data_IF_934406884902
#
_entry.id   IF_934406884902
#
_cell.length_a   1.000
_cell.length_b   1.000
_cell.length_c   1.000
_cell.angle_alpha   90.00
_cell.angle_beta   90.00
_cell.angle_gamma   90.00
#
_symmetry.space_group_name_H-M   'P 1'
#
loop_
_entity.id
_entity.type
_entity.pdbx_description
1 polymer ?
#
# COMPACT_ATOMS: atom_id res chain seq x y z
N UNK A 1 -1.82 -1.12 0.98
CA UNK A 1 -0.76 -1.27 0.92
C UNK A 1 -1.20 -3.42 -0.04
N UNK A 2 -0.12 -3.11 -0.48
CA UNK A 2 -0.40 -4.11 -2.12
C UNK A 2 1.30 -4.75 -1.98
N UNK A 3 1.26 -6.36 -1.80
CA UNK A 3 2.51 -6.63 -2.30
C UNK A 3 2.55 -7.62 -3.35
N UNK A 4 3.33 -8.39 -4.57
CA UNK A 4 3.11 -8.97 -5.61
C UNK A 4 5.01 -9.89 -5.85
N UNK A 5 4.57 -10.85 -5.85
CA UNK A 5 5.83 -12.03 -6.45
C UNK A 5 5.72 -12.84 -7.17
N UNK A 6 6.43 -13.16 -8.11
CA UNK A 6 6.83 -14.42 -8.73
C UNK A 6 6.51 -16.14 -7.93
N UNK A 7 6.16 -16.83 -8.32
CA UNK A 7 6.29 -17.98 -7.88
C UNK A 7 7.47 -18.61 -7.83
N UNK A 8 8.03 -18.36 -8.50
CA UNK A 8 9.97 -18.27 -8.62
C UNK A 8 10.40 -17.51 -7.44
N UNK A 9 9.89 -16.56 -6.81
CA UNK A 9 10.40 -15.66 -5.65
C UNK A 9 11.49 -14.65 -6.33
N UNK A 10 11.75 -14.69 -7.30
CA UNK A 10 12.68 -13.64 -8.18
C UNK A 10 12.18 -12.01 -8.29
N UNK A 11 11.26 -11.69 -8.31
CA UNK A 11 10.66 -10.50 -8.47
C UNK A 11 9.41 -10.74 -7.18
N UNK A 12 9.55 -8.97 -6.96
CA UNK A 12 8.82 -8.96 -5.82
C UNK A 12 8.22 -7.18 -6.06
N UNK A 13 7.37 -7.09 -5.62
CA UNK A 13 6.91 -5.65 -5.73
C UNK A 13 6.01 -5.42 -4.60
N UNK A 14 6.21 -3.87 -4.14
CA UNK A 14 4.85 -3.89 -3.26
C UNK A 14 4.31 -2.66 -3.57
N UNK A 15 3.50 -1.93 -3.59
CA UNK A 15 2.54 -0.78 -3.42
C UNK A 15 1.97 -0.16 -2.10
N UNK A 16 1.97 1.44 -1.83
CA UNK A 16 1.00 1.75 -0.81
C UNK A 16 0.38 3.02 -0.97
N UNK A 17 -0.25 3.39 -0.86
CA UNK A 17 -1.32 4.35 -0.66
C UNK A 17 -1.90 5.09 0.83
N UNK A 18 -1.41 6.43 0.69
CA UNK A 18 -1.91 6.89 2.54
C UNK A 18 -2.60 7.88 2.21
N UNK A 19 -3.94 8.09 2.89
CA UNK A 19 -4.34 9.78 3.03
C UNK A 19 -4.45 9.75 4.41
N UNK A 20 -4.42 11.01 4.56
CA UNK A 20 -3.97 11.49 6.28
C UNK A 20 -5.00 12.92 6.14
N UNK A 21 -6.20 12.69 6.58
CA UNK A 21 -6.83 13.83 6.24
C UNK A 21 -6.94 14.76 7.48
N UNK A 22 -6.33 14.32 8.34
CA UNK A 22 -6.23 15.63 9.63
C UNK A 22 -4.74 16.59 9.31
N UNK A 23 -3.85 15.69 8.36
CA UNK A 23 -2.81 16.48 8.47
C UNK A 23 -3.06 17.39 6.75
N UNK A 24 -4.05 16.68 5.93
CA UNK A 24 -4.33 17.15 4.86
C UNK A 24 -2.55 16.87 3.56
N UNK A 25 -2.30 15.89 3.51
CA UNK A 25 -1.46 14.88 3.21
C UNK A 25 -1.73 13.50 2.19
N UNK A 26 -1.67 13.30 1.63
CA UNK A 26 -1.40 12.16 0.78
C UNK A 26 0.01 11.28 0.34
N UNK A 27 0.02 10.54 0.35
CA UNK A 27 1.68 9.93 0.08
C UNK A 27 1.35 8.30 -0.72
N UNK A 28 2.63 7.67 -1.52
CA UNK A 28 2.71 7.14 -2.08
C UNK A 28 3.78 6.11 -2.12
N UNK A 29 4.22 4.98 -2.55
CA UNK A 29 5.23 4.57 -2.48
C UNK A 29 5.07 2.87 -3.53
N UNK A 30 5.85 3.17 -4.15
CA UNK A 30 6.49 1.97 -5.08
C UNK A 30 7.38 1.21 -4.97
N UNK A 31 7.55 -0.22 -4.42
CA UNK A 31 9.17 -0.79 -4.37
C UNK A 31 8.73 -1.82 -5.69
N UNK A 32 10.15 -2.05 -6.55
CA UNK A 32 10.56 -3.15 -7.07
C UNK A 32 11.57 -3.82 -7.07
N UNK A 33 12.11 -5.12 -6.36
CA UNK A 33 13.02 -5.82 -5.86
C UNK A 33 13.30 -6.59 -7.75
N UNK A 34 14.28 -6.83 -8.70
CA UNK A 34 14.54 -6.73 -9.69
C UNK A 34 16.45 -7.36 -8.99
N UNK A 35 16.43 -8.60 -9.81
CA UNK A 35 17.52 -9.00 -10.28
C UNK A 35 18.27 -8.86 -8.44
N UNK A 36 17.41 -8.91 -7.15
CA UNK A 36 18.32 -9.06 -5.87
C UNK A 36 18.05 -7.27 -5.87
N UNK A 37 18.06 -6.52 -6.22
CA UNK A 37 18.01 -4.83 -6.08
C UNK A 37 16.91 -4.52 -6.04
N UNK A 38 16.67 -3.39 -4.33
CA UNK A 38 15.29 -2.74 -4.29
C UNK A 38 15.62 -1.79 -4.93
N UNK A 39 14.77 -1.27 -5.85
CA UNK A 39 14.08 0.07 -6.35
C UNK A 39 13.02 0.95 -5.70
N UNK A 40 13.05 2.10 -5.55
CA UNK A 40 12.31 2.35 -4.44
C UNK A 40 11.66 3.96 -4.99
N UNK A 41 10.42 3.85 -5.20
CA UNK A 41 9.96 5.08 -6.06
C UNK A 41 8.62 5.77 -5.05
N UNK A 42 9.34 7.49 -4.72
CA UNK A 42 7.92 7.73 -3.36
C UNK A 42 7.77 8.75 -4.55
N UNK A 43 5.97 9.22 -3.80
CA UNK A 43 4.93 10.15 -4.12
C UNK A 43 4.57 10.77 -3.02
N UNK A 44 4.57 12.01 -2.67
CA UNK A 44 3.92 13.08 -2.08
C UNK A 44 3.64 14.01 -2.52
N UNK A 45 1.58 14.20 -1.39
CA UNK A 45 1.08 15.69 -2.31
C UNK A 45 0.26 16.13 -1.43
N UNK A 46 -0.17 17.44 -1.24
CA UNK A 46 -1.80 17.59 -0.37
C UNK A 46 -2.94 16.82 -1.28
N UNK A 47 -3.94 16.91 0.24
CA UNK A 47 -4.87 15.90 -0.27
C UNK A 47 -5.75 16.63 -0.73
N UNK A 48 -5.90 18.29 -0.39
CA UNK A 48 -7.32 18.81 -0.73
C UNK A 48 -8.40 18.61 -0.38
N UNK A 49 -8.72 17.97 0.94
CA UNK A 49 -9.36 16.87 1.83
C UNK A 49 -10.33 16.07 0.74
N UNK A 50 -9.91 15.63 -0.37
CA UNK A 50 -10.59 14.84 -0.65
C UNK A 50 -9.53 13.25 -0.78
N UNK A 51 -11.01 12.51 -0.07
CA UNK A 51 -10.04 11.16 0.10
C UNK A 51 -10.25 9.75 -0.84
N UNK A 52 -11.40 10.42 -1.62
CA UNK A 52 -11.59 9.60 -2.65
C UNK A 52 -10.89 9.94 -3.98
N UNK A 53 -9.50 10.90 -4.20
CA UNK A 53 -8.42 11.04 -4.92
C UNK A 53 -7.47 10.36 -4.59
N UNK A 54 -7.71 9.10 -5.08
CA UNK A 54 -6.81 8.13 -4.73
C UNK A 54 -5.45 7.67 -5.90
N UNK A 55 -5.24 8.86 -6.34
CA UNK A 55 -3.68 9.41 -7.45
C UNK A 55 -2.73 10.40 -6.45
N UNK A 56 -1.17 10.09 -6.45
CA UNK A 56 -0.54 10.76 -5.78
C UNK A 56 0.44 11.00 -7.04
N UNK A 57 0.66 12.09 -7.88
CA UNK A 57 2.01 12.77 -8.86
C UNK A 57 1.31 10.96 -10.15
N UNK A 58 2.53 10.32 -10.40
CA UNK A 58 2.70 9.36 -11.39
C UNK A 58 1.93 8.20 -10.63
N UNK A 59 1.57 7.98 -9.46
CA UNK A 59 0.76 6.60 -9.29
C UNK A 59 -0.65 7.11 -8.52
N UNK A 60 -1.55 6.00 -9.44
CA UNK A 60 -2.42 6.29 -9.03
C UNK A 60 -2.78 4.59 -8.93
N UNK A 61 -4.55 4.47 -8.20
CA UNK A 61 -4.90 3.17 -7.95
C UNK A 61 -6.57 3.49 -8.15
N UNK A 62 -6.90 2.54 -9.23
CA UNK A 62 -8.13 2.36 -9.29
C UNK A 62 -8.77 1.06 -9.19
N UNK A 63 -10.56 1.63 -8.88
CA UNK A 63 -11.41 0.79 -8.14
C UNK A 63 -12.20 0.05 -9.64
N UNK A 64 -11.67 -1.03 -10.15
CA UNK A 64 -12.17 -1.38 -11.08
C UNK A 64 -13.68 -2.33 -10.12
N UNK A 65 -13.69 -2.82 -9.17
CA UNK A 65 -15.24 -3.62 -8.57
C UNK A 65 -14.63 -4.06 -7.44
N UNK A 66 -15.48 -3.29 -6.43
CA UNK A 66 -15.15 -2.56 -5.37
C UNK A 66 -14.95 -4.01 -4.31
N UNK A 67 -13.87 -4.01 -3.25
CA UNK A 67 -13.83 -5.32 -2.59
C UNK A 67 -13.08 -6.53 -3.62
N UNK A 68 -13.29 -6.56 -4.73
CA UNK A 68 -12.59 -7.88 -5.71
C UNK A 68 -11.67 -7.26 -6.85
N UNK A 69 -11.59 -6.12 -7.26
CA UNK A 69 -10.48 -6.26 -8.47
C UNK A 69 -10.07 -4.43 -8.40
N UNK A 70 -8.74 -4.34 -8.02
CA UNK A 70 -8.11 -2.70 -8.42
C UNK A 70 -6.99 -3.04 -9.38
N UNK A 71 -6.71 -2.31 -9.69
CA UNK A 71 -5.40 -1.12 -10.22
C UNK A 71 -4.89 -0.63 -10.35
N UNK A 72 -3.73 -0.65 -10.67
CA UNK A 72 -2.40 0.29 -9.93
C UNK A 72 -1.65 0.53 -10.94
N UNK A 73 -1.72 1.87 -11.05
CA UNK A 73 -0.80 2.14 -12.56
C UNK A 73 0.09 3.21 -11.88
N UNK A 74 1.32 2.99 -12.84
CA UNK A 74 2.38 4.21 -12.62
C UNK A 74 2.98 4.63 -14.23
N UNK A 75 2.85 6.12 -13.94
CA UNK A 75 3.89 6.43 -15.28
C UNK A 75 4.63 7.64 -15.16
N UNK A 76 5.89 7.18 -14.78
CA UNK A 76 6.82 8.32 -14.59
C UNK A 76 8.25 8.06 -14.73
N UNK A 77 8.02 8.77 -16.14
CA UNK A 77 9.19 9.30 -17.07
C UNK A 77 9.75 9.36 -16.56
N UNK A 78 10.55 10.23 -15.40
CA UNK A 78 11.57 11.04 -14.85
C UNK A 78 12.31 9.61 -14.09
N UNK A 79 11.91 8.83 -13.69
CA UNK A 79 12.52 7.35 -12.92
C UNK A 79 12.29 6.35 -13.91
N UNK A 80 12.18 6.45 -14.96
CA UNK A 80 12.05 5.39 -15.93
C UNK A 80 11.01 4.16 -15.96
N UNK A 81 9.84 4.29 -15.05
CA UNK A 81 9.01 3.56 -14.56
C UNK A 81 7.69 3.52 -15.02
N UNK A 82 6.96 2.68 -15.83
CA UNK A 82 5.77 2.19 -16.12
C UNK A 82 5.18 1.18 -15.12
N UNK A 83 4.30 1.10 -14.88
CA UNK A 83 3.27 -0.38 -14.44
C UNK A 83 1.85 -0.24 -14.50
N UNK A 84 1.35 -1.51 -14.97
CA UNK A 84 -0.10 -1.47 -15.08
C UNK A 84 -0.50 -2.89 -14.73
N UNK A 85 -0.80 -2.60 -13.14
CA UNK A 85 -1.00 -4.12 -12.68
C UNK A 85 -2.18 -3.91 -12.09
N UNK A 86 -3.01 -5.17 -12.44
CA UNK A 86 -4.51 -5.47 -12.34
C UNK A 86 -4.35 -6.41 -10.83
N UNK A 87 -4.99 -6.11 -9.69
CA UNK A 87 -5.49 -7.43 -8.37
C UNK A 87 -6.54 -7.66 -8.68
N UNK A 88 -6.52 -9.06 -8.41
CA UNK A 88 -8.01 -10.10 -8.03
C UNK A 88 -7.82 -10.73 -7.00
N UNK A 89 -9.04 -10.77 -6.30
CA UNK A 89 -8.47 -11.01 -4.92
C UNK A 89 -9.17 -12.14 -5.21
N UNK A 90 -9.14 -13.60 -4.77
CA UNK A 90 -9.15 -14.75 -4.74
C UNK A 90 -10.67 -15.62 -4.05
N UNK A 91 -10.30 -14.25 -2.82
CA UNK A 91 -11.65 -14.81 -1.64
C UNK A 91 -11.76 -13.18 -1.55
N UNK A 92 -13.01 -13.14 -0.77
CA UNK A 92 -14.09 -12.71 -0.04
C UNK A 92 -12.45 -12.04 0.99
N UNK A 93 -12.55 -10.28 0.92
CA UNK A 93 -11.46 -9.38 2.31
C UNK A 93 -11.96 -10.38 3.91
N UNK A 94 -10.79 -10.50 4.67
CA UNK A 94 -11.13 -11.20 5.98
C UNK A 94 -10.73 -9.21 6.56
N UNK A 95 -12.21 -9.17 7.35
CA UNK A 95 -11.76 -7.87 8.11
C UNK A 95 -11.32 -8.31 9.78
N UNK A 96 -10.45 -7.62 10.17
CA UNK A 96 -9.89 -8.36 11.67
C UNK A 96 -10.70 -7.25 12.67
N UNK A 97 -10.61 -7.46 13.79
CA UNK A 97 -11.24 -7.01 14.91
C UNK A 97 -10.66 -5.76 15.47
N UNK A 98 -11.54 -4.68 15.21
CA UNK A 98 -11.25 -2.98 15.69
C UNK A 98 -9.77 -3.40 17.03
N UNK A 99 -8.88 -2.92 16.92
CA UNK A 99 -8.23 -2.32 17.85
C UNK A 99 -7.91 -1.29 18.55
N UNK A 100 -8.59 -1.09 19.53
CA UNK A 100 -8.20 0.46 20.18
C UNK A 100 -6.96 0.29 21.30
N UNK A 101 -6.47 1.08 21.57
CA UNK A 101 -5.55 1.63 22.47
C UNK A 101 -5.33 2.61 22.98
N UNK A 102 -5.87 3.17 24.46
CA UNK A 102 -5.67 4.15 25.08
C UNK A 102 -4.53 4.69 25.95
N UNK A 103 -4.05 5.65 26.07
CA UNK A 103 -3.42 5.82 27.20
C UNK A 103 -3.58 6.77 27.70
N UNK A 104 -4.10 6.60 29.16
CA UNK A 104 -5.07 7.49 29.93
C UNK A 104 -6.63 7.83 29.27
N UNK A 105 -6.66 8.64 28.77
CA UNK A 105 -8.22 9.55 28.66
C UNK A 105 -8.00 9.56 26.83
N UNK A 106 -6.60 9.79 26.19
CA UNK A 106 -6.15 9.68 24.96
C UNK A 106 -6.49 8.71 24.28
N UNK A 107 -6.84 8.39 23.33
CA UNK A 107 -6.91 7.11 22.06
C UNK A 107 -5.51 7.45 21.11
N UNK A 108 -4.87 6.68 21.35
CA UNK A 108 -3.34 6.18 20.75
C UNK A 108 -3.45 5.63 19.72
N UNK A 109 -4.26 4.58 19.30
CA UNK A 109 -4.83 4.01 18.30
C UNK A 109 -6.17 3.42 18.51
N UNK A 110 -6.84 3.59 16.86
CA UNK A 110 -8.54 3.22 17.09
C UNK A 110 -8.32 2.86 15.78
N UNK A 111 -8.54 1.46 15.45
CA UNK A 111 -8.25 0.91 13.71
C UNK A 111 -8.83 -0.40 13.40
N UNK A 112 -9.31 -0.18 12.34
CA UNK A 112 -10.13 -1.77 11.68
C UNK A 112 -8.74 -2.00 10.82
N UNK A 113 -8.45 -3.22 10.36
CA UNK A 113 -7.80 -3.55 9.05
C UNK A 113 -8.68 -4.50 8.19
N UNK A 114 -8.50 -4.38 7.34
CA UNK A 114 -8.63 -5.67 6.22
C UNK A 114 -7.59 -6.10 5.35
N UNK A 115 -7.45 -7.47 5.13
CA UNK A 115 -7.12 -8.24 4.51
C UNK A 115 -7.24 -9.04 3.15
N UNK A 116 -6.39 -8.82 2.16
CA UNK A 116 -7.05 -9.94 1.20
C UNK A 116 -5.87 -10.62 -0.12
N UNK A 117 -6.23 -11.99 -0.03
CA UNK A 117 -4.96 -12.82 -1.06
C UNK A 117 -5.64 -12.39 -2.18
N UNK A 118 -4.94 -12.54 -3.11
CA UNK A 118 -4.84 -12.24 -4.70
C UNK A 118 -4.24 -13.04 -5.78
N UNK A 119 -4.62 -12.86 -6.85
CA UNK A 119 -3.57 -12.92 -8.13
C UNK A 119 -2.97 -11.45 -8.68
N UNK A 120 -2.50 -11.40 -9.55
CA UNK A 120 -1.34 -10.26 -10.28
C UNK A 120 -1.73 -10.47 -11.13
N UNK A 121 -1.69 -9.51 -12.46
CA UNK A 121 -1.59 -9.48 -13.94
C UNK A 121 -1.58 -8.37 -14.15
N UNK A 122 -0.92 -8.11 -15.81
CA UNK A 122 -0.47 -7.14 -16.57
C UNK A 122 1.50 -6.80 -16.65
N UNK A 123 1.85 -5.56 -16.54
CA UNK A 123 2.89 -5.36 -16.77
C UNK A 123 3.76 -4.23 -15.63
N UNK A 124 5.69 -4.79 -15.76
CA UNK A 124 6.19 -3.65 -14.86
C UNK A 124 7.67 -3.16 -15.89
N UNK A 125 7.77 -2.09 -16.38
CA UNK A 125 8.46 -1.40 -17.29
C UNK A 125 9.47 -0.80 -16.45
N UNK A 126 10.81 -0.91 -16.47
CA UNK A 126 11.78 -0.14 -15.31
C UNK A 126 12.88 -0.14 -15.93
N UNK A 127 13.64 0.95 -16.42
CA UNK A 127 14.18 1.12 -17.55
C UNK A 127 14.47 0.27 -18.65
N UNK A 128 15.11 -0.25 -18.93
CA UNK A 128 15.04 -1.72 -20.21
C UNK A 128 14.82 -2.87 -19.52
N UNK A 129 14.12 -3.05 -18.78
CA UNK A 129 13.64 -4.69 -18.21
C UNK A 129 12.60 -4.03 -18.31
N UNK A 130 11.70 -5.09 -18.80
CA UNK A 130 10.11 -5.60 -19.10
C UNK A 130 9.81 -6.90 -18.24
N UNK A 131 8.73 -6.87 -16.88
CA UNK A 131 8.42 -7.70 -16.45
C UNK A 131 6.69 -7.85 -16.86
N UNK A 132 6.73 -8.86 -17.35
CA UNK A 132 5.61 -9.06 -18.52
C UNK A 132 4.89 -10.21 -16.72
N UNK A 133 3.61 -10.32 -16.33
CA UNK A 133 3.06 -10.73 -14.99
C UNK A 133 2.15 -12.08 -15.58
N UNK A 134 1.68 -12.10 -17.49
CA UNK A 134 1.19 -13.42 -17.94
C UNK A 134 2.08 -14.60 -17.85
N UNK A 135 3.52 -14.00 -18.18
CA UNK A 135 4.45 -15.36 -18.43
C UNK A 135 4.60 -16.14 -17.09
N UNK A 136 4.35 -15.74 -15.57
CA UNK A 136 3.99 -16.56 -14.44
C UNK A 136 3.30 -15.98 -13.95
N UNK A 137 3.05 -17.05 -12.73
CA UNK A 137 1.63 -16.60 -11.98
C UNK A 137 2.56 -15.85 -10.92
N UNK A 138 1.62 -14.58 -10.66
CA UNK A 138 1.85 -13.84 -9.31
C UNK A 138 0.83 -13.62 -8.75
N UNK A 139 1.01 -14.24 -7.06
CA UNK A 139 -0.07 -14.20 -5.83
C UNK A 139 0.52 -12.52 -5.42
N UNK A 140 -0.09 -12.32 -4.32
CA UNK A 140 -0.18 -11.49 -3.20
C UNK A 140 -1.10 -10.73 -2.23
N UNK A 141 -0.70 -9.86 -1.35
CA UNK A 141 -1.63 -9.97 -0.51
C UNK A 141 -2.03 -8.29 -0.85
N UNK A 142 -2.76 -7.67 -0.52
CA UNK A 142 -3.64 -6.21 -0.22
C UNK A 142 -3.95 -6.58 1.78
N UNK A 143 -3.77 -4.66 1.92
CA UNK A 143 -4.22 -4.86 3.14
C UNK A 143 -4.30 -3.30 3.31
N UNK A 144 -5.81 -2.94 3.51
CA UNK A 144 -6.44 -2.04 4.09
C UNK A 144 -6.72 -1.38 5.16
N UNK A 145 -6.22 -0.44 5.86
CA UNK A 145 -6.29 -0.14 7.38
C UNK A 145 -6.71 1.17 7.09
N UNK A 146 -8.22 1.47 8.40
CA UNK A 146 -8.92 3.05 8.06
C UNK A 146 -9.08 3.30 10.01
N UNK A 147 -8.76 4.51 10.44
CA UNK A 147 -8.88 5.05 11.78
C UNK A 147 -7.80 5.93 12.04
N UNK A 148 -8.19 5.60 13.40
CA UNK A 148 -6.56 6.56 14.56
C UNK A 148 -5.57 5.80 14.70
N UNK A 149 -4.36 6.38 14.00
CA UNK A 149 -3.26 5.79 14.24
C UNK A 149 -2.17 6.71 14.23
N UNK A 150 -1.10 6.52 15.08
CA UNK A 150 0.05 7.23 15.42
C UNK A 150 0.84 7.61 13.75
N UNK A 151 0.99 8.72 13.50
CA UNK A 151 1.74 8.91 12.43
C UNK A 151 3.47 9.82 12.57
N UNK A 152 4.77 9.79 11.93
CA UNK A 152 5.95 10.67 12.50
C UNK A 152 6.46 9.96 13.66
N UNK A 153 7.05 10.52 14.17
CA UNK A 153 8.35 10.73 15.57
C UNK A 153 6.45 10.67 16.71
N UNK A 154 7.36 9.77 17.77
CA UNK A 154 6.52 9.73 18.97
C UNK A 154 6.60 11.07 19.29
N UNK A 155 4.67 11.51 19.55
CA UNK A 155 4.64 12.56 20.36
C UNK A 155 5.49 12.72 21.96
N UNK A 156 5.79 13.85 22.69
CA UNK A 156 6.38 14.04 23.75
C UNK A 156 5.44 13.76 24.80
N UNK A 157 5.41 12.83 25.35
CA UNK A 157 3.95 11.93 26.21
C UNK A 157 4.20 12.34 27.17
N UNK A 158 3.24 13.37 28.07
CA UNK A 158 3.41 13.38 30.07
C UNK A 158 2.94 11.80 30.23
N UNK A 159 3.01 11.30 29.65
CA UNK A 159 2.52 9.44 30.20
C UNK A 159 3.61 8.72 29.51
N UNK A 160 4.26 7.85 30.31
CA UNK A 160 5.14 6.85 29.95
C UNK A 160 4.32 5.92 28.79
N UNK A 161 4.91 5.66 27.70
CA UNK A 161 4.65 4.76 26.32
C UNK A 161 4.35 3.12 27.09
N UNK A 162 2.87 3.03 26.47
CA UNK A 162 2.47 1.54 26.56
C UNK A 162 3.40 0.45 25.97
N UNK A 163 4.40 -0.31 27.25
CA UNK A 163 4.75 -1.28 26.36
C UNK A 163 3.77 -2.17 25.56
N UNK A 164 3.39 -2.38 24.85
CA UNK A 164 3.05 -3.32 23.71
C UNK A 164 3.40 -4.58 23.85
N UNK A 165 2.91 -5.78 24.10
CA UNK A 165 3.16 -6.90 24.05
C UNK A 165 4.00 -7.48 22.97
N UNK A 166 5.30 -7.77 23.41
CA UNK A 166 5.78 -8.88 22.07
C UNK A 166 5.51 -10.42 22.02
N UNK A 167 5.26 -10.55 20.83
CA UNK A 167 4.69 -11.85 20.30
C UNK A 167 5.62 -12.54 19.50
#
# INVERSE_FOLDING_TARGET
FFNGYSEDGNIFFGAALCVYPNLNIKDASFILVLDGIQHNFRYSDVLNYERMEIGVGSFEIEILEPLKKLKIVIDDKDKEISANLTFVGRFEPMEEPRMTIKNGPRIYMDSTRMTQHGNWSGFINFKSNEVDLSEKKYVGTRDRSWGIRPVGAQDSQIVPPIKLPQF
#
